data_IF_674992770587
#
_entry.id   IF_674992770587
#
_cell.length_a   1.000
_cell.length_b   1.000
_cell.length_c   1.000
_cell.angle_alpha   90.00
_cell.angle_beta   90.00
_cell.angle_gamma   90.00
#
_symmetry.space_group_name_H-M   'P 1'
#
loop_
_entity.id
_entity.type
_entity.pdbx_description
1 polymer ?
#
# COMPACT_ATOMS: atom_id res chain seq x y z
N UNK A 1 9.67 3.71 -16.49
CA UNK A 1 10.08 4.69 -15.35
C UNK A 1 11.34 5.21 -16.62
N UNK A 2 10.90 5.10 -17.96
CA UNK A 2 11.93 5.72 -18.72
C UNK A 2 12.39 7.26 -18.85
N UNK A 3 10.79 8.48 -18.86
CA UNK A 3 11.47 9.43 -17.83
C UNK A 3 12.47 9.99 -17.07
N UNK A 4 12.16 9.48 -16.20
CA UNK A 4 13.00 9.21 -14.68
C UNK A 4 14.42 9.17 -15.63
N UNK A 5 14.83 8.08 -16.12
CA UNK A 5 15.82 7.56 -16.73
C UNK A 5 16.93 9.17 -17.71
N UNK A 6 15.75 9.46 -18.29
CA UNK A 6 15.86 10.35 -19.32
C UNK A 6 16.71 11.66 -18.96
N UNK A 7 16.14 12.38 -17.58
CA UNK A 7 15.50 13.24 -16.77
C UNK A 7 17.34 13.35 -16.37
N UNK A 8 17.29 11.70 -15.10
CA UNK A 8 18.38 12.27 -13.91
C UNK A 8 19.53 11.79 -14.85
N UNK A 9 19.69 11.29 -16.11
CA UNK A 9 20.98 10.44 -16.38
C UNK A 9 20.83 8.90 -15.73
N UNK A 10 20.12 8.62 -14.77
CA UNK A 10 20.43 7.06 -14.08
C UNK A 10 20.02 5.96 -14.87
N UNK A 11 20.48 4.96 -14.66
CA UNK A 11 19.59 3.38 -15.03
C UNK A 11 19.20 2.72 -14.10
N UNK A 12 19.77 2.94 -12.86
CA UNK A 12 19.28 2.26 -11.43
C UNK A 12 18.24 3.05 -11.03
N UNK A 13 16.63 2.38 -11.10
CA UNK A 13 15.96 3.05 -10.82
C UNK A 13 15.08 2.24 -9.44
N UNK A 14 14.89 2.65 -8.24
CA UNK A 14 14.60 2.25 -6.84
C UNK A 14 13.10 2.89 -6.62
N UNK A 15 12.29 1.73 -6.19
CA UNK A 15 10.90 2.24 -6.40
C UNK A 15 11.03 2.21 -4.51
N UNK A 16 9.82 3.23 -3.84
CA UNK A 16 9.81 3.97 -2.77
C UNK A 16 8.02 3.05 -2.75
N UNK A 17 7.30 2.26 -1.88
CA UNK A 17 5.93 2.88 -2.86
C UNK A 17 5.43 2.21 -0.97
N UNK A 18 4.48 3.20 -0.89
CA UNK A 18 3.14 2.99 0.32
C UNK A 18 2.39 2.41 0.01
N UNK A 19 1.28 1.42 0.49
CA UNK A 19 -0.02 0.90 0.55
C UNK A 19 -0.49 0.47 -0.69
N UNK A 20 -1.60 1.08 -1.28
CA UNK A 20 -1.57 0.80 -2.95
C UNK A 20 -0.43 1.10 -3.67
N UNK A 21 0.22 2.06 -3.31
CA UNK A 21 1.36 2.88 -4.19
C UNK A 21 2.50 1.41 -4.21
N UNK A 22 2.62 0.95 -2.98
CA UNK A 22 3.64 -0.33 -2.91
C UNK A 22 3.32 -0.97 -3.84
N UNK A 23 1.86 -1.70 -4.00
CA UNK A 23 1.60 -2.84 -4.81
C UNK A 23 1.77 -2.50 -6.55
N UNK A 24 1.56 -1.08 -6.73
CA UNK A 24 1.18 -0.46 -8.34
C UNK A 24 2.42 -0.83 -8.53
N UNK A 25 4.05 0.10 -7.57
CA UNK A 25 5.41 0.26 -7.73
C UNK A 25 5.62 -1.71 -8.14
N UNK A 26 5.18 -2.93 -7.43
CA UNK A 26 5.36 -3.93 -7.63
C UNK A 26 5.36 -4.68 -9.04
N UNK A 27 3.39 -4.40 -9.09
CA UNK A 27 3.47 -4.92 -10.66
C UNK A 27 3.99 -4.44 -11.40
N UNK A 28 3.88 -3.04 -11.56
CA UNK A 28 4.79 -2.40 -12.43
C UNK A 28 6.61 -2.64 -12.51
N UNK A 29 7.15 -3.68 -12.15
CA UNK A 29 8.98 -3.18 -11.37
C UNK A 29 9.06 -3.87 -13.04
N UNK A 30 8.52 -4.75 -13.45
CA UNK A 30 9.32 -5.35 -14.84
C UNK A 30 9.47 -4.86 -16.29
N UNK A 31 7.73 -4.02 -16.60
CA UNK A 31 8.10 -3.05 -16.95
C UNK A 31 8.90 -1.41 -17.24
N UNK A 32 8.69 -1.36 -15.85
CA UNK A 32 9.26 -0.61 -15.25
C UNK A 32 10.95 -0.50 -15.11
N UNK A 33 11.28 -2.02 -15.06
CA UNK A 33 12.91 -2.34 -15.54
C UNK A 33 13.52 -1.95 -13.54
N UNK A 34 12.74 -1.97 -12.87
CA UNK A 34 13.18 -1.55 -11.67
C UNK A 34 14.35 -2.30 -11.23
N UNK A 35 14.77 -1.74 -10.50
CA UNK A 35 16.40 -2.59 -9.89
C UNK A 35 16.05 -3.08 -8.22
N UNK A 36 15.26 -1.98 -7.84
CA UNK A 36 14.88 -2.66 -6.35
C UNK A 36 13.52 -2.07 -6.07
N UNK A 37 13.10 -2.50 -5.46
CA UNK A 37 11.62 -1.94 -4.36
C UNK A 37 11.56 -2.34 -3.31
N UNK A 38 10.80 -1.22 -2.60
CA UNK A 38 10.91 -1.11 -0.85
C UNK A 38 9.41 -0.84 -1.04
N UNK A 39 8.28 -1.93 -0.31
CA UNK A 39 7.19 -2.20 -0.23
C UNK A 39 7.10 -1.56 1.67
N UNK A 40 6.30 -0.63 1.67
CA UNK A 40 6.07 0.21 3.05
C UNK A 40 4.10 -0.24 3.04
N UNK A 41 4.12 -1.27 3.86
CA UNK A 41 2.93 -1.50 4.09
C UNK A 41 1.96 -2.13 2.87
N UNK A 42 2.22 -2.80 2.27
CA UNK A 42 1.46 -3.15 0.76
C UNK A 42 -0.18 -3.60 0.77
N UNK A 43 -0.80 -3.21 -0.26
CA UNK A 43 -2.20 -4.00 0.14
C UNK A 43 -1.83 -5.23 -0.84
N UNK A 44 -1.97 -6.12 -0.04
CA UNK A 44 -1.72 -7.34 -0.60
C UNK A 44 -2.91 -8.06 -1.23
N UNK A 45 -4.24 -8.21 -0.87
CA UNK A 45 -5.22 -8.19 -1.49
C UNK A 45 -6.75 -6.91 -1.67
N UNK A 46 -6.46 -6.73 -3.00
CA UNK A 46 -7.55 -5.50 -3.36
C UNK A 46 -9.21 -5.85 -2.69
N UNK A 47 -8.88 -6.81 -2.57
CA UNK A 47 -10.63 -7.25 -2.34
C UNK A 47 -11.03 -7.03 -0.88
N UNK A 48 -9.67 -7.96 -0.33
CA UNK A 48 -9.93 -6.99 1.67
C UNK A 48 -9.85 -5.63 2.06
N UNK A 49 -8.88 -4.89 0.60
CA UNK A 49 -7.92 -3.91 0.73
C UNK A 49 -9.88 -2.88 1.24
N UNK A 50 -10.82 -2.77 -0.16
CA UNK A 50 -11.92 -2.60 -0.51
C UNK A 50 -13.13 -2.83 0.65
N UNK A 51 -13.18 -4.15 0.91
CA UNK A 51 -13.67 -4.36 2.15
C UNK A 51 -13.53 -3.61 3.83
N UNK A 52 -12.35 -3.29 4.02
CA UNK A 52 -11.77 -2.56 4.97
C UNK A 52 -12.09 -0.81 4.73
N UNK A 53 -12.14 -0.72 3.65
CA UNK A 53 -12.76 1.04 3.01
C UNK A 53 -14.28 0.81 2.96
N UNK A 54 -14.69 -0.09 3.28
CA UNK A 54 -16.59 0.01 3.45
C UNK A 54 -16.73 -0.22 4.80
N UNK A 55 -15.58 -0.62 5.93
CA UNK A 55 -16.03 -0.68 6.83
C UNK A 55 -15.64 0.44 7.31
N UNK A 56 -14.48 0.81 7.27
CA UNK A 56 -14.39 2.41 7.46
C UNK A 56 -15.00 3.58 7.49
N UNK A 57 -15.29 3.46 5.91
CA UNK A 57 -16.86 4.17 5.66
C UNK A 57 -18.14 4.32 6.59
N UNK A 58 -18.41 3.12 7.08
CA UNK A 58 -19.72 2.54 7.28
C UNK A 58 -19.35 2.87 9.18
N UNK A 59 -18.26 2.94 9.80
CA UNK A 59 -17.35 3.43 11.39
C UNK A 59 -17.59 5.18 11.03
N UNK A 60 -17.15 5.73 9.83
CA UNK A 60 -17.55 7.63 9.75
C UNK A 60 -18.98 7.98 9.58
N UNK A 61 -19.66 6.74 9.32
CA UNK A 61 -21.16 7.31 9.19
C UNK A 61 -21.70 7.26 10.46
N UNK A 62 -21.41 6.28 11.71
CA UNK A 62 -21.76 5.42 12.65
C UNK A 62 -21.41 6.85 13.81
N UNK A 63 -20.14 7.36 13.66
CA UNK A 63 -19.63 8.02 14.72
C UNK A 63 -20.18 9.18 14.39
N UNK A 64 -21.59 9.70 15.19
CA UNK A 64 -22.03 10.92 15.95
C UNK A 64 -21.11 11.94 16.32
N UNK A 65 -19.72 11.58 16.80
CA UNK A 65 -19.13 12.67 17.65
C UNK A 65 -17.75 12.45 16.07
N UNK A 66 -18.19 12.44 14.72
CA UNK A 66 -16.57 12.63 13.77
C UNK A 66 -16.38 14.10 14.02
N UNK A 67 -14.71 14.19 14.63
CA UNK A 67 -14.40 15.91 14.45
C UNK A 67 -14.96 16.28 13.12
N UNK A 68 -15.40 15.51 11.65
CA UNK A 68 -15.76 16.23 10.71
C UNK A 68 -17.09 17.53 11.23
N UNK A 69 -16.65 19.11 10.99
CA UNK A 69 -17.57 19.89 11.29
C UNK A 69 -19.32 19.35 10.77
N UNK A 70 -20.05 18.26 10.26
CA UNK A 70 -21.16 17.84 9.77
C UNK A 70 -21.14 16.48 10.12
N UNK A 71 -22.45 15.86 9.87
CA UNK A 71 -22.37 14.16 10.13
C UNK A 71 -22.36 14.18 8.95
N UNK A 72 -21.34 13.04 8.59
CA UNK A 72 -21.63 12.51 6.78
C UNK A 72 -22.76 12.13 6.83
N UNK A 73 -23.69 12.76 6.33
CA UNK A 73 -25.27 12.07 5.73
C UNK A 73 -24.32 10.78 4.64
N UNK A 74 -25.16 9.61 4.54
CA UNK A 74 -25.22 9.04 3.98
C UNK A 74 -26.12 9.54 2.06
N UNK A 75 -25.29 9.60 1.24
CA UNK A 75 -25.61 9.85 0.15
C UNK A 75 -26.02 8.25 -0.78
N UNK A 76 -27.64 7.68 -0.30
CA UNK A 76 -28.66 6.95 -0.47
C UNK A 76 -28.25 6.64 -2.44
N UNK A 77 -27.99 8.09 -2.95
CA UNK A 77 -27.82 7.98 -4.50
C UNK A 77 -26.65 8.09 -5.21
N UNK A 78 -25.73 8.11 -4.16
CA UNK A 78 -24.31 7.97 -4.62
C UNK A 78 -23.32 6.42 -4.61
N UNK A 79 -23.98 5.95 -5.78
CA UNK A 79 -23.29 4.89 -6.00
C UNK A 79 -21.81 4.46 -5.85
N UNK A 80 -21.38 3.96 -4.59
CA UNK A 80 -19.46 3.93 -4.61
C UNK A 80 -18.72 4.92 -4.67
N UNK A 81 -19.28 5.43 -3.47
CA UNK A 81 -19.10 6.57 -2.60
C UNK A 81 -18.49 6.35 -1.45
N UNK A 82 -17.42 6.30 -1.12
CA UNK A 82 -16.66 5.97 0.50
C UNK A 82 -15.68 7.13 0.62
N UNK A 83 -15.70 7.21 1.51
CA UNK A 83 -14.99 8.46 2.71
C UNK A 83 -14.39 9.77 1.67
N UNK A 84 -16.17 10.37 1.33
CA UNK A 84 -16.35 11.34 0.25
C UNK A 84 -15.66 11.05 -1.18
N UNK A 85 -15.33 9.93 -1.44
CA UNK A 85 -14.45 10.03 -2.90
C UNK A 85 -15.56 8.84 -3.36
N UNK A 86 -15.84 9.32 -5.12
CA UNK A 86 -16.88 8.36 -5.91
C UNK A 86 -15.71 7.24 -6.78
N UNK A 87 -15.83 6.82 -6.50
CA UNK A 87 -15.05 5.20 -7.37
C UNK A 87 -15.76 5.09 -9.08
N UNK A 88 -15.31 4.63 -9.92
CA UNK A 88 -16.06 4.09 -10.98
C UNK A 88 -16.28 2.81 -10.96
N UNK A 89 -16.83 1.69 -11.38
CA UNK A 89 -17.37 0.32 -11.40
C UNK A 89 -15.82 -0.18 -12.39
N UNK A 90 -15.23 0.29 -13.32
CA UNK A 90 -13.75 -0.16 -13.82
C UNK A 90 -12.40 -0.35 -12.77
N UNK A 91 -12.77 0.45 -11.83
CA UNK A 91 -11.88 1.45 -10.64
C UNK A 91 -11.78 0.01 -10.00
N UNK A 92 -12.46 0.09 -9.37
CA UNK A 92 -13.04 -0.73 -8.30
C UNK A 92 -12.82 -2.69 -8.90
N UNK A 93 -13.87 -2.93 -9.77
CA UNK A 93 -13.06 -3.98 -10.65
C UNK A 93 -12.22 -4.40 -10.91
N UNK A 94 -10.81 -3.70 -11.84
CA UNK A 94 -9.63 -3.41 -11.52
C UNK A 94 -8.95 -3.75 -10.61
N UNK A 95 -9.24 -3.09 -9.22
CA UNK A 95 -8.58 -3.32 -7.93
C UNK A 95 -8.72 -4.67 -7.56
N UNK A 96 -10.35 -5.39 -7.64
CA UNK A 96 -10.79 -6.53 -7.00
C UNK A 96 -9.65 -7.80 -7.40
N UNK A 97 -9.16 -7.54 -8.22
CA UNK A 97 -8.07 -8.25 -9.07
C UNK A 97 -6.52 -8.14 -8.63
N UNK A 98 -6.44 -6.94 -7.76
CA UNK A 98 -5.46 -7.15 -7.32
C UNK A 98 -4.92 -7.96 -6.61
N UNK A 99 -3.69 -8.64 -6.43
CA UNK A 99 -3.39 -10.43 -5.65
C UNK A 99 -1.90 -10.00 -5.69
N UNK A 100 -0.66 -9.35 -4.57
CA UNK A 100 0.30 -9.74 -4.69
C UNK A 100 0.84 -11.51 -4.66
N UNK A 101 0.31 -12.28 -4.10
CA UNK A 101 0.44 -13.56 -3.85
C UNK A 101 0.62 -14.13 -5.16
N UNK A 102 -0.28 -14.20 -6.01
CA UNK A 102 -0.59 -14.31 -7.34
C UNK A 102 0.77 -13.76 -8.16
N UNK A 103 1.76 -12.57 -7.91
CA UNK A 103 2.30 -12.36 -9.03
C UNK A 103 3.71 -13.06 -8.72
N UNK A 104 4.29 -13.31 -10.16
CA UNK A 104 5.44 -13.77 -10.45
C UNK A 104 6.21 -12.32 -10.57
N UNK A 105 7.61 -12.21 -9.50
CA UNK A 105 9.09 -11.49 -9.80
C UNK A 105 9.97 -11.84 -10.45
N UNK A 106 10.50 -10.29 -11.21
CA UNK A 106 11.78 -10.70 -12.05
C UNK A 106 13.07 -11.32 -10.97
N UNK A 107 13.61 -12.46 -11.62
CA UNK A 107 14.69 -12.86 -10.30
C UNK A 107 15.54 -11.78 -9.79
N UNK A 108 16.04 -10.97 -10.57
CA UNK A 108 17.02 -9.53 -10.67
C UNK A 108 16.25 -8.51 -9.74
N UNK A 109 15.02 -8.15 -9.25
CA UNK A 109 14.49 -7.28 -8.61
C UNK A 109 14.87 -7.49 -7.55
N UNK A 110 15.47 -6.75 -6.23
CA UNK A 110 15.65 -6.82 -5.28
C UNK A 110 14.21 -6.05 -4.46
N UNK A 111 14.15 -6.66 -3.30
CA UNK A 111 12.88 -6.72 -2.48
C UNK A 111 13.05 -6.23 -0.85
N UNK A 112 12.52 -5.36 -0.61
CA UNK A 112 12.45 -4.92 0.77
C UNK A 112 11.05 -4.64 1.22
N UNK A 113 9.83 -5.75 2.01
CA UNK A 113 8.90 -5.61 2.88
C UNK A 113 9.34 -4.96 4.12
N UNK A 114 8.52 -3.56 4.51
CA UNK A 114 8.69 -2.90 5.30
C UNK A 114 6.90 -2.95 6.03
N UNK A 115 6.79 -3.51 7.08
CA UNK A 115 5.62 -3.54 7.65
C UNK A 115 5.49 -2.92 8.74
N UNK A 116 4.65 -2.36 9.20
CA UNK A 116 4.40 -1.78 10.98
C UNK A 116 3.49 -2.41 11.88
N UNK A 117 2.43 -3.05 10.80
CA UNK A 117 1.43 -4.15 11.54
C UNK A 117 1.92 -5.45 11.28
N UNK A 118 1.14 -6.35 11.90
CA UNK A 118 1.38 -8.02 11.34
C UNK A 118 -0.20 -8.21 10.56
N UNK A 119 0.04 -9.26 9.65
CA UNK A 119 -1.56 -9.45 9.19
C UNK A 119 -1.08 -10.33 8.61
N UNK A 120 -2.82 -11.41 8.57
CA UNK A 120 -2.37 -12.68 7.99
C UNK A 120 -1.62 -12.88 6.20
N UNK A 121 -2.90 -11.61 6.05
CA UNK A 121 -1.72 -11.20 3.96
C UNK A 121 -0.67 -10.87 4.29
N UNK A 122 0.00 -10.16 4.93
CA UNK A 122 1.40 -9.71 5.53
C UNK A 122 2.30 -10.98 5.45
N UNK A 123 1.89 -11.68 6.12
CA UNK A 123 2.55 -13.39 6.61
C UNK A 123 2.75 -13.98 5.55
N UNK A 124 1.34 -14.33 4.97
CA UNK A 124 1.41 -14.81 3.54
C UNK A 124 2.41 -14.59 2.41
N UNK A 125 2.58 -13.07 2.25
CA UNK A 125 2.96 -12.66 1.62
C UNK A 125 4.57 -12.94 1.94
N UNK A 126 5.29 -12.75 2.88
CA UNK A 126 6.75 -12.99 3.32
C UNK A 126 6.72 -13.91 3.39
N UNK A 127 5.86 -15.13 3.59
CA UNK A 127 6.41 -16.63 3.38
C UNK A 127 6.79 -16.85 1.77
N UNK A 128 5.91 -16.60 0.87
CA UNK A 128 6.21 -16.67 -0.40
C UNK A 128 6.73 -15.92 -0.94
N UNK A 129 7.26 -15.00 -1.15
CA UNK A 129 8.71 -13.95 -1.31
C UNK A 129 9.90 -14.33 -0.82
N UNK A 130 9.61 -14.71 0.67
CA UNK A 130 11.12 -15.57 1.12
C UNK A 130 10.96 -16.32 0.66
N UNK A 131 10.44 -17.80 -0.08
CA UNK A 131 10.89 -18.92 -0.83
C UNK A 131 11.29 -18.49 -2.19
N UNK A 132 10.28 -17.56 -2.77
CA UNK A 132 10.60 -17.74 -4.29
C UNK A 132 11.67 -16.52 -5.02
N UNK A 133 11.94 -15.54 -3.85
CA UNK A 133 12.94 -14.09 -4.30
C UNK A 133 14.17 -14.31 -3.40
N UNK A 134 15.17 -14.67 -3.87
CA UNK A 134 16.69 -14.71 -3.32
C UNK A 134 16.80 -13.11 -2.84
N UNK A 135 16.63 -11.90 -3.57
CA UNK A 135 17.16 -10.87 -2.75
C UNK A 135 15.66 -10.24 -2.50
N UNK A 136 15.02 -11.18 -1.24
CA UNK A 136 14.07 -10.35 -0.30
C UNK A 136 14.57 -10.32 0.89
N UNK A 137 13.93 -9.82 1.32
CA UNK A 137 13.87 -9.13 3.17
C UNK A 137 12.90 -8.62 3.28
N UNK A 138 12.28 -8.82 4.81
CA UNK A 138 11.02 -8.43 5.31
C UNK A 138 11.56 -7.89 6.90
N UNK A 139 11.24 -6.31 7.25
CA UNK A 139 11.46 -6.02 8.57
C UNK A 139 10.18 -5.02 8.79
N UNK A 140 9.61 -6.00 10.08
CA UNK A 140 8.55 -5.12 11.12
C UNK A 140 8.92 -4.02 11.98
N UNK A 141 8.56 -3.30 11.90
CA UNK A 141 8.88 -1.75 12.55
C UNK A 141 7.90 -1.62 13.01
N UNK A 142 7.92 -1.40 14.79
CA UNK A 142 7.27 -0.83 15.74
C UNK A 142 7.10 0.33 15.23
N UNK A 143 5.78 1.05 14.51
CA UNK A 143 6.32 2.12 14.29
C UNK A 143 4.37 2.83 14.02
N UNK A 144 4.02 4.13 13.52
CA UNK A 144 2.72 4.33 13.51
C UNK A 144 2.09 3.73 12.06
N UNK A 145 1.42 2.82 12.41
CA UNK A 145 1.11 1.60 10.96
C UNK A 145 -0.61 1.96 10.67
N UNK A 146 -1.21 2.36 11.82
CA UNK A 146 -2.52 2.29 12.50
C UNK A 146 -3.43 3.00 11.31
N UNK A 147 -3.41 2.37 9.64
CA UNK A 147 -3.96 3.07 8.59
C UNK A 147 -5.34 3.16 8.45
N UNK A 148 -6.19 2.08 9.14
CA UNK A 148 -7.61 1.68 9.11
C UNK A 148 -8.21 2.46 10.57
N UNK A 149 -7.08 2.91 11.41
CA UNK A 149 -7.83 3.45 12.84
C UNK A 149 -7.70 5.21 12.46
N UNK A 150 -9.51 5.93 12.40
CA UNK A 150 -9.94 7.32 12.74
C UNK A 150 -9.53 7.75 13.33
N UNK A 151 -9.08 7.63 15.06
CA UNK A 151 -9.00 8.13 15.68
C UNK A 151 -7.03 8.12 15.84
N UNK A 152 -6.53 7.72 14.97
CA UNK A 152 -4.98 8.10 14.84
C UNK A 152 -4.41 8.27 13.94
N UNK A 153 -5.51 9.18 12.53
CA UNK A 153 -4.70 9.46 11.20
C UNK A 153 -4.19 10.54 11.35
N UNK A 154 -4.08 11.40 12.18
CA UNK A 154 -3.35 12.39 12.89
C UNK A 154 -1.82 12.42 13.64
N UNK A 155 -1.95 11.33 14.12
CA UNK A 155 -0.39 10.53 14.87
C UNK A 155 0.11 9.79 12.87
N UNK A 156 -0.09 9.22 12.47
CA UNK A 156 -0.15 8.72 11.10
C UNK A 156 0.95 9.53 10.68
N UNK A 157 1.38 10.41 10.96
CA UNK A 157 1.73 11.73 9.96
C UNK A 157 2.92 12.04 10.18
N UNK A 158 4.46 10.78 11.11
CA UNK A 158 5.56 11.00 11.41
C UNK A 158 6.65 9.73 11.85
N UNK A 159 6.17 8.66 10.87
CA UNK A 159 6.26 7.96 11.23
C UNK A 159 8.19 7.86 10.97
N UNK A 160 8.86 7.75 11.81
CA UNK A 160 10.24 8.11 12.17
C UNK A 160 10.83 7.30 11.78
N UNK A 161 10.88 5.47 12.79
CA UNK A 161 11.08 4.36 12.13
C UNK A 161 11.17 3.50 11.35
N UNK A 162 9.89 4.21 10.02
CA UNK A 162 9.95 3.43 9.01
C UNK A 162 10.85 4.19 8.27
N UNK A 163 10.85 5.67 7.99
CA UNK A 163 11.31 6.60 7.34
C UNK A 163 13.00 6.00 7.51
N UNK A 164 13.60 6.13 8.62
CA UNK A 164 14.97 5.72 8.79
C UNK A 164 15.36 4.74 8.00
N UNK A 165 14.47 3.73 8.46
CA UNK A 165 15.03 2.30 7.94
C UNK A 165 14.95 2.43 6.25
N UNK A 166 13.75 3.20 5.18
CA UNK A 166 13.98 3.08 4.05
C UNK A 166 15.08 3.99 3.61
N UNK A 167 15.53 5.40 4.21
CA UNK A 167 16.92 5.59 4.21
C UNK A 167 18.03 4.81 4.06
N UNK A 168 17.92 3.65 5.01
CA UNK A 168 19.09 2.67 4.95
C UNK A 168 19.36 1.80 4.06
N UNK A 169 18.09 1.52 3.85
CA UNK A 169 17.61 0.62 2.73
C UNK A 169 18.04 1.48 1.26
N UNK A 170 17.86 2.72 0.83
CA UNK A 170 18.02 3.20 -0.18
C UNK A 170 20.02 3.22 -0.54
N UNK A 171 21.00 3.59 0.49
CA UNK A 171 22.08 3.76 0.53
C UNK A 171 22.84 2.47 -0.11
#
# INVERSE_FOLDING_TARGET
ADELRSISGQNNVTAVGLRLGASLALMASESAKLKKIILWDPVVSGENYLQNIKQLHQQLLDNKNSWFMSPLHANESAKNEWVGYQYSDTFLTSLTHLNLISQSLPKRLRVKLLSTQSSAELNSLNEKYTTEIKNFSHFEIEDVGDWENIMKIDSALLPHGVIKKIVEELS
#
